data_IF_641839399034
#
_entry.id   IF_641839399034
#
_cell.length_a   1.000
_cell.length_b   1.000
_cell.length_c   1.000
_cell.angle_alpha   90.00
_cell.angle_beta   90.00
_cell.angle_gamma   90.00
#
_symmetry.space_group_name_H-M   'P 1'
#
loop_
_entity.id
_entity.type
_entity.pdbx_description
1 polymer ?
#
# COMPACT_ATOMS: atom_id res chain seq x y z
N UNK A 1 15.73 -16.95 6.02
CA UNK A 1 14.89 -17.89 6.43
C UNK A 1 13.85 -17.51 7.12
N UNK A 2 12.87 -18.47 6.45
CA UNK A 2 11.25 -17.85 6.87
C UNK A 2 10.73 -17.90 8.14
N UNK A 3 10.63 -16.56 8.77
CA UNK A 3 10.11 -16.15 10.37
C UNK A 3 8.82 -15.51 10.10
N UNK A 4 7.76 -16.30 10.89
CA UNK A 4 6.61 -15.37 11.16
C UNK A 4 6.77 -14.40 11.66
N UNK A 5 5.91 -13.20 12.12
CA UNK A 5 6.00 -12.35 12.86
C UNK A 5 5.62 -12.58 14.28
N UNK A 6 5.85 -12.67 15.66
CA UNK A 6 5.20 -13.11 16.90
C UNK A 6 4.96 -12.15 17.69
N UNK A 7 3.43 -12.08 17.81
CA UNK A 7 2.08 -12.95 17.47
C UNK A 7 2.11 -13.16 15.51
N UNK A 8 1.75 -14.11 15.12
CA UNK A 8 1.29 -14.09 13.79
C UNK A 8 0.47 -13.00 13.11
N UNK A 9 0.39 -12.44 12.05
CA UNK A 9 -0.12 -11.18 11.77
C UNK A 9 -2.06 -11.64 11.92
N UNK A 10 -2.56 -12.44 11.26
CA UNK A 10 -3.83 -13.06 11.77
C UNK A 10 -4.30 -12.80 13.55
N UNK A 11 -3.16 -12.93 13.93
CA UNK A 11 -3.92 -12.61 15.17
C UNK A 11 -3.54 -11.42 16.08
N UNK A 12 -3.77 -10.29 15.07
CA UNK A 12 -3.64 -8.91 15.34
C UNK A 12 -4.70 -8.41 15.87
N UNK A 13 -5.84 -9.17 15.58
CA UNK A 13 -7.37 -8.54 16.25
C UNK A 13 -8.22 -9.78 16.25
N UNK A 14 -8.66 -10.25 17.46
CA UNK A 14 -9.06 -11.38 18.12
C UNK A 14 -10.05 -10.80 18.86
N UNK A 15 -11.39 -11.87 19.09
CA UNK A 15 -12.49 -11.87 19.55
C UNK A 15 -11.84 -12.45 20.96
N UNK A 16 -12.79 -11.56 22.12
CA UNK A 16 -12.63 -11.32 23.43
C UNK A 16 -14.30 -11.86 24.34
N UNK A 17 -15.51 -11.54 22.99
CA UNK A 17 -16.21 -11.87 23.14
C UNK A 17 -17.09 -11.70 21.98
N UNK A 18 -18.82 -11.75 21.61
CA UNK A 18 -19.54 -11.70 20.88
C UNK A 18 -19.32 -10.25 19.86
N UNK A 19 -19.58 -9.00 21.10
CA UNK A 19 -19.61 -7.80 20.68
C UNK A 19 -18.39 -7.15 20.74
N UNK A 20 -16.76 -8.11 20.94
CA UNK A 20 -15.45 -7.07 21.25
C UNK A 20 -14.59 -7.93 20.83
N UNK A 21 -13.79 -6.74 20.65
CA UNK A 21 -12.70 -7.22 19.71
C UNK A 21 -11.25 -6.44 20.32
N UNK A 22 -10.65 -7.14 20.47
CA UNK A 22 -9.27 -6.98 20.65
C UNK A 22 -8.17 -6.70 19.59
N UNK A 23 -7.29 -5.26 19.09
CA UNK A 23 -6.92 -4.99 18.24
C UNK A 23 -5.17 -4.59 19.02
N UNK A 24 -4.19 -5.33 18.46
CA UNK A 24 -2.96 -5.26 19.00
C UNK A 24 -3.24 -5.23 20.53
N UNK A 25 -2.25 -4.55 20.88
CA UNK A 25 -1.76 -4.67 22.36
C UNK A 25 -2.56 -3.38 23.23
N UNK A 26 -3.08 -2.46 22.31
CA UNK A 26 -3.33 -1.12 22.59
C UNK A 26 -5.17 -1.05 23.20
N UNK A 27 -5.83 -1.78 22.26
CA UNK A 27 -7.21 -1.03 22.07
C UNK A 27 -8.50 -2.47 22.16
N UNK A 28 -9.29 -2.02 22.78
CA UNK A 28 -10.36 -3.00 22.25
C UNK A 28 -11.60 -2.19 21.50
N UNK A 29 -11.76 -2.38 20.39
CA UNK A 29 -13.13 -2.33 19.68
C UNK A 29 -13.91 -2.73 20.52
N UNK A 30 -15.71 -2.25 21.06
CA UNK A 30 -16.74 -2.72 21.01
C UNK A 30 -17.89 -2.79 20.47
N UNK A 31 -18.86 -3.10 20.17
CA UNK A 31 -19.93 -2.96 19.32
C UNK A 31 -21.26 -2.53 20.85
N UNK A 32 -22.22 -1.67 20.73
CA UNK A 32 -23.33 -1.22 21.62
C UNK A 32 -24.12 -0.97 20.53
N UNK A 33 -25.72 -0.90 21.02
CA UNK A 33 -27.13 -0.47 20.66
C UNK A 33 -27.15 0.46 22.00
N UNK A 34 -26.90 0.86 22.81
CA UNK A 34 -27.07 1.96 24.33
C UNK A 34 -26.47 3.25 23.90
N UNK A 35 -25.47 3.57 23.30
CA UNK A 35 -24.84 5.10 22.88
C UNK A 35 -23.58 4.46 23.10
N UNK A 36 -22.98 5.48 22.55
CA UNK A 36 -21.09 5.47 22.95
C UNK A 36 -20.48 6.38 23.54
N UNK A 37 -19.92 5.96 24.34
CA UNK A 37 -18.92 6.93 25.84
C UNK A 37 -18.34 8.67 24.95
N UNK A 38 -18.60 8.90 25.80
CA UNK A 38 -18.03 10.03 25.66
C UNK A 38 -16.93 10.42 25.12
N UNK A 39 -16.31 10.85 24.02
CA UNK A 39 -14.78 11.17 24.27
C UNK A 39 -13.61 9.76 23.26
N UNK A 40 -14.73 9.04 22.78
CA UNK A 40 -14.18 7.85 22.21
C UNK A 40 -14.14 7.83 20.45
N UNK A 41 -13.10 7.23 19.72
CA UNK A 41 -12.94 6.96 18.22
C UNK A 41 -14.24 6.14 18.29
N UNK A 42 -15.28 6.33 17.57
CA UNK A 42 -16.44 5.63 17.10
C UNK A 42 -16.74 6.25 15.67
N UNK A 43 -17.84 4.43 15.42
CA UNK A 43 -18.26 4.88 13.63
C UNK A 43 -19.86 4.18 14.35
N UNK A 44 -20.78 4.86 13.02
CA UNK A 44 -21.98 4.12 13.26
C UNK A 44 -21.92 2.71 11.85
N UNK A 45 -22.71 1.76 12.49
CA UNK A 45 -22.84 0.81 11.71
C UNK A 45 -24.27 0.54 11.59
N UNK A 46 -25.02 0.45 10.68
CA UNK A 46 -26.39 0.39 10.77
C UNK A 46 -27.45 1.40 11.38
N UNK A 47 -28.01 0.06 12.97
CA UNK A 47 -28.86 0.54 13.87
C UNK A 47 -27.58 0.03 15.30
N UNK A 48 -26.28 -0.08 14.86
CA UNK A 48 -25.17 0.00 16.22
C UNK A 48 -24.34 0.69 15.96
N UNK A 49 -23.13 0.66 16.82
CA UNK A 49 -22.28 1.60 16.77
C UNK A 49 -21.42 0.85 17.30
N UNK A 50 -19.91 1.45 16.59
CA UNK A 50 -18.25 0.55 17.47
C UNK A 50 -17.89 1.75 18.08
N UNK A 51 -17.25 1.80 19.18
CA UNK A 51 -16.07 2.66 19.54
C UNK A 51 -14.83 1.34 20.13
N UNK A 52 -14.06 2.30 20.02
CA UNK A 52 -12.40 1.88 20.07
C UNK A 52 -12.12 2.61 21.74
N UNK A 53 -11.88 1.37 22.98
CA UNK A 53 -10.88 2.11 24.10
C UNK A 53 -9.89 1.28 24.34
N UNK A 54 -8.67 1.74 25.56
CA UNK A 54 -7.60 1.13 26.03
C UNK A 54 -8.10 0.02 26.73
N UNK A 55 -7.03 -1.62 25.89
CA UNK A 55 -7.48 -2.20 26.79
C UNK A 55 -7.35 -2.66 28.51
N UNK A 56 -7.31 -3.21 29.41
CA UNK A 56 -7.44 -3.40 30.50
C UNK A 56 -6.48 -4.78 30.58
N UNK A 57 -5.44 -4.58 32.15
CA UNK A 57 -4.82 -5.86 32.65
C UNK A 57 -5.70 -7.49 32.30
N UNK A 58 -6.62 -7.04 32.93
CA UNK A 58 -7.47 -8.29 32.82
C UNK A 58 -7.84 -8.95 31.52
N UNK A 59 -8.11 -7.96 30.54
CA UNK A 59 -8.50 -8.42 29.11
C UNK A 59 -6.81 -8.23 28.22
N UNK A 60 -6.13 -8.31 28.60
CA UNK A 60 -4.76 -8.61 27.84
C UNK A 60 -4.54 -9.92 28.15
N UNK A 61 -4.84 -10.38 29.56
CA UNK A 61 -4.96 -12.04 30.05
C UNK A 61 -5.94 -12.76 29.73
N UNK A 62 -7.10 -12.80 29.15
CA UNK A 62 -8.05 -13.28 28.29
C UNK A 62 -7.78 -13.89 27.45
N UNK A 63 -8.55 -15.55 27.60
CA UNK A 63 -9.10 -16.35 26.70
C UNK A 63 -9.25 -15.56 25.05
N UNK A 64 -8.59 -15.57 23.85
CA UNK A 64 -8.58 -14.82 22.81
C UNK A 64 -9.48 -15.94 21.62
N UNK A 65 -10.30 -16.02 20.77
CA UNK A 65 -10.78 -16.67 20.06
C UNK A 65 -10.19 -15.55 18.24
N UNK A 66 -9.46 -16.72 17.10
CA UNK A 66 -9.16 -16.26 16.08
C UNK A 66 -10.08 -16.11 15.45
N UNK A 67 -10.05 -14.82 14.74
CA UNK A 67 -11.51 -13.80 13.74
C UNK A 67 -11.41 -15.09 12.50
N UNK A 68 -12.31 -15.69 12.18
CA UNK A 68 -12.40 -16.37 10.61
C UNK A 68 -12.54 -15.15 9.44
N UNK A 69 -13.48 -14.31 9.96
CA UNK A 69 -13.89 -13.02 9.04
C UNK A 69 -12.94 -12.20 8.67
N UNK A 70 -12.03 -12.93 7.91
CA UNK A 70 -10.66 -11.60 6.68
C UNK A 70 -11.73 -11.59 5.49
N UNK A 71 -11.25 -10.06 5.50
CA UNK A 71 -11.62 -9.37 4.14
C UNK A 71 -10.68 -9.61 2.90
N UNK A 72 -8.92 -10.07 3.91
CA UNK A 72 -7.90 -10.46 2.87
C UNK A 72 -6.47 -10.34 3.97
N UNK A 73 -6.41 -11.77 3.58
CA UNK A 73 -4.48 -11.77 3.96
C UNK A 73 -3.73 -12.05 3.23
N UNK A 74 -2.74 -11.37 3.26
CA UNK A 74 -1.56 -11.62 2.41
C UNK A 74 -0.28 -11.80 3.22
N UNK A 75 0.14 -13.20 2.48
CA UNK A 75 1.44 -13.68 3.43
C UNK A 75 1.46 -13.45 5.07
N UNK A 76 2.46 -12.91 5.47
CA UNK A 76 2.82 -12.70 6.85
C UNK A 76 3.30 -11.45 7.38
N UNK A 77 2.77 -10.47 6.58
CA UNK A 77 2.83 -9.17 6.56
C UNK A 77 1.51 -7.99 6.57
N UNK A 78 0.72 -8.69 6.39
CA UNK A 78 -0.48 -7.73 6.11
C UNK A 78 -1.61 -8.70 6.52
N UNK A 79 -2.47 -8.24 7.05
CA UNK A 79 -4.08 -8.32 7.32
C UNK A 79 -5.18 -7.86 7.39
N UNK A 80 -6.59 -7.92 6.77
CA UNK A 80 -7.85 -7.25 6.69
C UNK A 80 -8.26 -7.49 7.46
N UNK A 81 -9.04 -7.06 8.32
CA UNK A 81 -10.49 -7.50 9.05
C UNK A 81 -11.52 -6.42 8.79
N UNK A 82 -13.01 -7.01 8.66
CA UNK A 82 -14.02 -6.21 8.74
C UNK A 82 -14.19 -6.27 10.71
N UNK A 83 -15.08 -4.76 10.60
CA UNK A 83 -15.20 -4.99 12.05
C UNK A 83 -16.43 -3.58 11.64
N UNK A 84 -17.31 -4.97 11.70
CA UNK A 84 -18.78 -4.30 11.64
C UNK A 84 -18.93 -4.69 9.38
N UNK A 85 -19.84 -3.99 8.73
CA UNK A 85 -20.03 -3.42 7.72
C UNK A 85 -18.93 -2.58 6.88
N UNK A 86 -19.36 -1.43 7.93
CA UNK A 86 -18.56 -0.19 7.26
C UNK A 86 -17.51 0.23 7.88
N UNK A 87 -16.34 -0.02 8.34
CA UNK A 87 -15.28 -0.27 8.52
C UNK A 87 -14.37 -1.49 8.38
N UNK A 88 -13.33 -1.38 8.19
CA UNK A 88 -12.24 -2.02 8.12
C UNK A 88 -10.83 -1.81 8.60
N UNK A 89 -10.26 -2.96 9.44
CA UNK A 89 -9.24 -2.85 10.04
C UNK A 89 -8.14 -3.32 9.38
N UNK A 90 -6.76 -2.37 8.79
CA UNK A 90 -5.94 -3.12 8.19
C UNK A 90 -4.57 -2.90 8.86
N UNK A 91 -3.99 -4.36 9.36
CA UNK A 91 -2.85 -4.57 10.04
C UNK A 91 -1.46 -4.63 9.21
N UNK A 92 -0.60 -4.23 9.20
CA UNK A 92 0.86 -4.18 8.75
C UNK A 92 2.09 -4.24 9.43
N UNK A 93 3.16 -5.21 9.54
CA UNK A 93 4.27 -5.31 10.07
C UNK A 93 4.92 -3.91 9.59
N UNK A 94 5.68 -3.89 10.68
CA UNK A 94 6.15 -2.43 10.81
C UNK A 94 7.71 -2.39 11.16
N UNK A 95 8.61 -1.41 10.92
CA UNK A 95 9.86 -1.01 11.27
C UNK A 95 10.68 0.05 11.53
N UNK A 96 11.01 0.28 12.97
CA UNK A 96 11.70 1.79 12.73
C UNK A 96 12.48 2.08 11.53
N UNK A 97 11.82 3.88 11.11
CA UNK A 97 11.93 4.39 10.08
C UNK A 97 10.81 4.01 9.09
N UNK A 98 9.87 3.34 9.07
CA UNK A 98 8.92 2.94 7.91
C UNK A 98 7.62 4.03 8.22
N UNK A 99 7.46 4.56 6.97
CA UNK A 99 6.21 5.45 7.14
C UNK A 99 5.06 4.83 7.32
N UNK A 100 3.94 5.57 7.99
CA UNK A 100 3.04 4.88 8.03
C UNK A 100 1.58 5.22 7.29
N UNK A 101 0.77 4.26 6.60
CA UNK A 101 -0.13 4.47 5.90
C UNK A 101 -1.15 5.91 5.70
N UNK A 102 -1.73 5.58 7.50
CA UNK A 102 -2.20 6.90 7.08
C UNK A 102 -1.71 8.43 7.22
N UNK A 103 0.03 8.90 7.56
CA UNK A 103 0.54 9.72 7.14
C UNK A 103 0.55 9.83 5.73
N UNK A 104 0.66 9.04 4.99
CA UNK A 104 0.78 8.72 3.20
C UNK A 104 -0.50 9.31 3.04
N UNK A 105 -1.80 8.75 3.58
CA UNK A 105 -3.10 9.24 3.17
C UNK A 105 -3.82 10.63 3.76
N UNK A 106 -3.38 11.41 5.00
CA UNK A 106 -3.14 12.60 5.24
C UNK A 106 -2.33 12.90 4.15
N UNK A 107 -1.15 13.14 3.66
CA UNK A 107 -0.52 13.84 2.80
C UNK A 107 -0.81 14.08 1.23
N UNK A 108 -1.73 12.86 0.93
CA UNK A 108 -2.90 12.81 -0.20
C UNK A 108 -3.82 13.70 -0.37
N UNK A 109 -4.29 13.57 0.65
CA UNK A 109 -5.47 14.61 1.14
C UNK A 109 -5.36 15.86 0.98
N UNK A 110 -4.39 15.87 1.74
CA UNK A 110 -4.00 17.75 1.67
C UNK A 110 -3.67 17.81 0.56
N UNK A 111 -2.88 17.25 -0.11
CA UNK A 111 -2.62 18.11 -1.78
C UNK A 111 -3.19 17.70 -3.43
N UNK A 112 -4.05 16.31 -3.08
CA UNK A 112 -4.98 15.98 -4.03
C UNK A 112 -6.34 15.92 -3.59
N UNK A 113 -7.05 16.75 -2.98
CA UNK A 113 -8.08 16.12 -2.83
C UNK A 113 -9.73 15.91 -3.31
N UNK A 114 -8.80 15.78 -5.07
CA UNK A 114 -9.63 15.29 -6.08
C UNK A 114 -9.84 14.02 -5.95
N UNK A 115 -8.66 13.03 -5.38
CA UNK A 115 -8.21 11.72 -5.65
C UNK A 115 -9.46 11.20 -4.30
N UNK A 116 -10.05 10.27 -4.73
CA UNK A 116 -10.33 9.69 -3.75
C UNK A 116 -9.86 8.45 -3.46
N UNK A 117 -9.66 8.82 -2.02
CA UNK A 117 -9.44 7.75 -0.98
C UNK A 117 -9.93 7.43 0.02
N UNK A 118 -9.88 6.28 0.94
CA UNK A 118 -10.88 5.89 2.19
C UNK A 118 -10.47 6.26 3.34
N UNK A 119 -11.62 7.10 3.91
CA UNK A 119 -11.80 8.03 4.91
C UNK A 119 -10.81 6.91 6.34
N UNK A 120 -9.63 7.89 6.90
CA UNK A 120 -9.49 7.52 8.14
C UNK A 120 -10.12 7.71 9.31
N UNK A 121 -10.54 6.51 10.28
CA UNK A 121 -11.31 6.41 11.31
C UNK A 121 -10.27 6.68 12.20
N UNK A 122 -9.28 5.85 12.12
CA UNK A 122 -8.25 5.97 13.39
C UNK A 122 -6.90 5.17 12.94
N UNK A 123 -5.72 5.48 13.63
CA UNK A 123 -4.67 4.81 12.97
C UNK A 123 -3.76 4.66 14.26
N UNK A 124 -2.36 4.06 14.69
CA UNK A 124 -1.73 4.09 15.36
C UNK A 124 -0.88 2.89 15.36
N UNK A 125 0.50 3.50 15.60
CA UNK A 125 1.67 2.45 15.70
C UNK A 125 1.23 1.37 17.06
N UNK A 126 1.36 -0.02 16.96
CA UNK A 126 1.66 -0.82 18.16
C UNK A 126 3.06 -1.32 18.02
N UNK A 127 4.14 -0.55 18.61
CA UNK A 127 5.38 -0.91 18.88
C UNK A 127 5.96 -2.52 19.57
N UNK A 128 4.77 -3.02 20.64
CA UNK A 128 5.15 -4.06 21.19
C UNK A 128 4.99 -5.39 20.22
N UNK A 129 4.30 -5.22 19.50
CA UNK A 129 4.10 -6.13 18.28
C UNK A 129 4.50 -5.94 16.40
N UNK A 130 5.41 -4.68 16.92
CA UNK A 130 5.82 -4.00 15.58
C UNK A 130 4.65 -4.21 14.28
N UNK A 131 3.80 -3.16 14.65
CA UNK A 131 2.37 -3.50 13.57
C UNK A 131 2.00 -1.97 13.60
N UNK A 132 1.42 -1.45 12.42
CA UNK A 132 0.64 -0.85 12.33
C UNK A 132 -0.83 -0.99 11.87
N UNK A 133 -1.71 -0.25 12.44
CA UNK A 133 -3.00 -0.29 12.58
C UNK A 133 -4.00 0.85 12.16
N UNK A 134 -4.48 0.40 10.93
CA UNK A 134 -5.42 1.70 10.05
C UNK A 134 -6.85 1.20 10.15
N UNK A 135 -7.72 1.83 10.87
CA UNK A 135 -9.05 1.94 10.71
C UNK A 135 -9.64 2.75 9.54
N UNK A 136 -10.31 2.43 8.68
CA UNK A 136 -10.86 3.36 7.61
C UNK A 136 -12.56 2.91 7.10
N UNK A 137 -13.32 3.71 6.63
CA UNK A 137 -14.31 3.43 6.65
C UNK A 137 -14.30 2.68 4.91
N UNK A 138 -15.20 1.04 4.95
CA UNK A 138 -15.27 0.80 3.76
C UNK A 138 -16.03 1.75 2.78
N UNK A 139 -15.18 1.80 1.76
CA UNK A 139 -15.79 2.14 0.20
C UNK A 139 -16.86 1.36 -0.55
N UNK A 140 -18.00 1.35 -0.80
CA UNK A 140 -18.71 0.36 -1.24
C UNK A 140 -18.62 -0.13 -2.31
N UNK A 141 -17.98 -0.33 -3.27
CA UNK A 141 -17.61 -0.63 -4.68
C UNK A 141 -16.99 -1.84 -4.72
N UNK A 142 -16.10 -2.44 -6.00
CA UNK A 142 -15.98 -3.38 -6.77
C UNK A 142 -14.24 -3.30 -6.62
N UNK A 143 -13.39 -3.79 -6.48
CA UNK A 143 -12.13 -3.82 -7.23
C UNK A 143 -12.18 -3.49 -8.84
N UNK A 144 -11.85 -3.16 -9.25
CA UNK A 144 -11.58 -2.70 -10.87
C UNK A 144 -11.27 -4.20 -11.72
N UNK A 145 -10.15 -5.25 -10.69
CA UNK A 145 -10.18 -6.65 -11.41
C UNK A 145 -11.40 -7.37 -11.57
N UNK A 146 -12.27 -7.13 -10.22
CA UNK A 146 -13.60 -8.08 -10.48
C UNK A 146 -14.68 -7.28 -10.84
N UNK A 147 -14.76 -5.91 -11.26
CA UNK A 147 -15.18 -5.38 -12.22
C UNK A 147 -15.06 -5.43 -13.65
N UNK A 148 -13.69 -5.86 -13.75
CA UNK A 148 -13.27 -5.81 -15.55
C UNK A 148 -14.16 -6.52 -16.17
N UNK A 149 -14.68 -7.56 -15.90
CA UNK A 149 -15.49 -8.53 -16.99
C UNK A 149 -16.74 -7.50 -17.27
N UNK A 150 -17.75 -6.67 -16.46
CA UNK A 150 -18.42 -6.67 -17.08
C UNK A 150 -19.17 -5.27 -17.27
N UNK A 151 -17.62 -4.34 -17.49
CA UNK A 151 -17.02 -3.22 -18.05
C UNK A 151 -17.09 -2.88 -19.45
N UNK A 152 -17.96 -2.53 -20.20
CA UNK A 152 -17.92 -1.87 -21.40
C UNK A 152 -16.57 -1.60 -21.80
N UNK A 153 -15.57 -1.49 -22.67
CA UNK A 153 -14.39 -1.04 -23.47
C UNK A 153 -14.46 0.82 -22.97
N UNK A 154 -15.60 0.99 -23.51
CA UNK A 154 -15.69 2.86 -23.07
C UNK A 154 -15.81 2.89 -21.69
N UNK A 155 -15.87 1.94 -20.75
CA UNK A 155 -16.20 2.34 -19.33
C UNK A 155 -14.70 2.20 -18.73
N UNK A 156 -13.56 1.20 -19.71
CA UNK A 156 -12.44 0.23 -19.46
C UNK A 156 -11.78 1.77 -19.36
N UNK A 157 -11.82 2.53 -20.89
CA UNK A 157 -11.04 3.66 -20.88
C UNK A 157 -11.34 4.32 -20.45
N UNK A 158 -12.39 5.01 -19.94
CA UNK A 158 -12.98 5.91 -18.64
C UNK A 158 -11.77 5.97 -17.64
N UNK A 159 -12.16 4.71 -16.94
CA UNK A 159 -11.64 4.60 -15.86
C UNK A 159 -9.73 5.10 -16.23
N UNK A 160 -9.11 4.29 -17.09
CA UNK A 160 -7.64 4.02 -17.33
C UNK A 160 -7.45 6.17 -17.39
N UNK A 161 -8.44 6.44 -18.34
CA UNK A 161 -8.05 8.03 -18.96
C UNK A 161 -8.15 8.88 -17.04
N UNK A 162 -8.77 8.48 -16.09
CA UNK A 162 -8.97 8.53 -14.59
C UNK A 162 -8.32 8.88 -14.25
N UNK A 163 -7.56 7.35 -13.71
CA UNK A 163 -6.14 7.48 -13.00
C UNK A 163 -5.01 8.07 -14.00
N UNK A 164 -4.84 7.56 -15.04
CA UNK A 164 -3.61 8.44 -15.65
C UNK A 164 -3.81 9.98 -15.40
N UNK A 165 -4.93 10.93 -15.11
CA UNK A 165 -5.13 11.96 -14.82
C UNK A 165 -4.93 12.03 -13.35
N UNK A 166 -5.00 11.13 -12.67
CA UNK A 166 -4.39 11.04 -11.28
C UNK A 166 -3.02 11.18 -10.94
N UNK A 167 -2.11 10.07 -11.84
CA UNK A 167 -0.93 9.91 -11.88
C UNK A 167 0.08 10.78 -12.34
N UNK A 168 -0.40 11.99 -13.15
CA UNK A 168 -0.19 13.07 -13.66
C UNK A 168 -0.07 13.73 -12.57
N UNK A 169 -1.15 14.16 -12.08
CA UNK A 169 -1.70 14.89 -10.93
C UNK A 169 -0.66 15.22 -10.02
N UNK A 170 -0.36 13.49 -9.41
CA UNK A 170 0.60 13.11 -8.22
C UNK A 170 2.02 13.19 -8.73
N UNK A 171 2.47 13.28 -10.12
CA UNK A 171 3.80 13.85 -10.28
C UNK A 171 4.27 15.03 -10.75
N UNK A 172 2.94 16.42 -10.10
CA UNK A 172 3.40 17.44 -10.22
C UNK A 172 4.24 17.55 -8.88
N UNK A 173 4.21 17.18 -7.53
CA UNK A 173 5.07 17.32 -6.79
C UNK A 173 6.09 16.36 -6.97
N UNK A 174 7.42 17.09 -6.55
CA UNK A 174 8.30 16.91 -6.65
C UNK A 174 9.70 16.61 -5.64
N UNK A 175 10.48 15.84 -5.78
CA UNK A 175 11.66 16.35 -4.29
C UNK A 175 13.23 15.89 -4.75
N UNK A 176 14.42 16.21 -4.20
CA UNK A 176 15.41 16.27 -4.61
C UNK A 176 15.89 14.68 -3.98
N UNK A 177 14.77 13.99 -3.22
CA UNK A 177 15.17 12.65 -2.57
C UNK A 177 14.24 11.43 -3.18
N UNK A 178 15.05 10.32 -2.86
CA UNK A 178 14.09 9.18 -3.51
C UNK A 178 13.48 9.01 -1.97
N UNK A 179 12.40 8.46 -1.66
CA UNK A 179 11.60 8.84 -0.41
C UNK A 179 10.18 9.03 -0.31
N UNK A 180 10.12 8.52 0.84
CA UNK A 180 8.64 8.79 1.03
C UNK A 180 7.59 9.68 1.00
N UNK A 181 5.99 10.02 1.69
CA UNK A 181 5.30 10.53 1.20
C UNK A 181 6.35 12.45 2.35
N UNK A 182 6.36 11.51 3.50
CA UNK A 182 7.05 12.71 4.50
C UNK A 182 8.59 12.15 4.83
N UNK A 183 9.32 11.81 3.89
CA UNK A 183 10.43 11.55 3.45
C UNK A 183 11.16 10.57 4.25
N UNK A 184 10.42 9.15 4.57
CA UNK A 184 10.94 8.49 5.45
C UNK A 184 11.29 7.53 3.97
N UNK A 185 12.02 5.81 4.69
CA UNK A 185 12.36 4.81 3.77
C UNK A 185 10.92 4.37 2.86
N UNK A 186 11.22 3.86 2.07
CA UNK A 186 10.51 3.32 0.99
C UNK A 186 10.25 2.09 1.44
N UNK A 187 9.13 1.28 0.72
CA UNK A 187 8.40 -0.05 0.26
C UNK A 187 8.62 0.06 -1.20
N UNK A 188 10.09 -0.57 -2.10
CA UNK A 188 9.88 -0.78 -3.42
C UNK A 188 10.20 -1.93 -3.57
N UNK A 189 9.58 -3.13 -3.88
CA UNK A 189 9.92 -5.03 -3.99
C UNK A 189 11.18 -4.77 -5.55
N UNK A 190 11.20 -3.83 -6.09
CA UNK A 190 11.98 -3.79 -7.51
C UNK A 190 12.69 -2.51 -7.79
N UNK A 191 13.00 -2.35 -6.77
CA UNK A 191 14.75 -1.37 -6.35
C UNK A 191 15.07 -1.90 -5.49
N UNK A 192 14.44 -2.86 -4.27
CA UNK A 192 15.93 -3.52 -2.95
C UNK A 192 16.55 -4.58 -3.55
N UNK A 193 17.56 -4.72 -3.18
CA UNK A 193 18.18 -6.08 -2.91
C UNK A 193 18.00 -6.95 -2.39
N UNK A 194 17.97 -8.79 -2.38
CA UNK A 194 17.75 -9.33 -1.14
C UNK A 194 18.27 -9.27 -0.39
N UNK A 195 17.52 -9.48 0.79
CA UNK A 195 17.65 -9.46 2.56
C UNK A 195 19.04 -9.96 2.64
N UNK A 196 20.18 -9.85 3.87
CA UNK A 196 20.90 -11.12 4.77
C UNK A 196 20.04 -12.07 4.96
N UNK A 197 20.51 -13.41 5.25
CA UNK A 197 20.10 -14.77 4.75
C UNK A 197 19.66 -14.41 6.81
N UNK A 198 19.82 -14.01 7.36
CA UNK A 198 19.77 -13.48 8.54
C UNK A 198 18.55 -12.41 8.92
N UNK A 199 18.09 -11.85 7.62
CA UNK A 199 16.86 -10.92 7.99
C UNK A 199 15.65 -11.56 8.26
N UNK A 200 14.38 -11.47 9.28
CA UNK A 200 13.40 -12.06 9.53
C UNK A 200 12.58 -11.59 8.31
N UNK A 201 11.66 -12.86 7.42
CA UNK A 201 10.33 -12.29 6.44
C UNK A 201 9.99 -11.09 7.04
N UNK A 202 9.27 -11.31 8.31
CA UNK A 202 8.21 -10.28 8.41
C UNK A 202 8.46 -9.37 8.72
N UNK A 203 9.92 -8.86 8.65
CA UNK A 203 10.04 -7.62 8.73
C UNK A 203 10.68 -6.74 7.55
N UNK A 204 9.57 -5.64 6.92
CA UNK A 204 9.77 -4.65 5.89
C UNK A 204 11.31 -5.38 5.27
N UNK A 205 11.61 -4.74 4.38
CA UNK A 205 12.59 -4.87 3.96
C UNK A 205 12.27 -3.37 2.50
N UNK A 206 13.47 -2.47 3.25
CA UNK A 206 13.07 -1.15 2.86
C UNK A 206 13.96 -0.25 2.21
N UNK A 207 14.16 0.68 1.33
CA UNK A 207 15.30 1.32 0.55
C UNK A 207 15.62 2.55 0.71
N UNK A 208 16.09 3.51 0.79
CA UNK A 208 16.41 5.13 0.81
C UNK A 208 16.32 5.13 2.10
N UNK A 209 16.19 6.29 2.48
CA UNK A 209 15.74 8.09 1.48
C UNK A 209 17.03 8.23 0.59
N UNK A 210 17.19 8.33 -0.25
CA UNK A 210 18.58 8.69 -0.90
C UNK A 210 18.37 10.02 -1.45
N UNK A 211 19.56 10.46 -1.57
CA UNK A 211 19.67 11.73 -2.47
C UNK A 211 19.96 11.42 -3.74
N UNK A 212 19.82 12.24 -4.92
CA UNK A 212 19.57 12.28 -6.28
C UNK A 212 21.13 11.30 -6.86
N UNK A 213 22.26 12.05 -6.21
CA UNK A 213 24.13 10.98 -6.13
C UNK A 213 24.10 10.09 -5.84
N UNK A 214 23.70 9.38 -4.32
CA UNK A 214 23.16 8.08 -3.85
C UNK A 214 22.61 7.18 -4.95
N UNK A 215 21.39 8.11 -5.10
CA UNK A 215 20.71 7.11 -5.95
C UNK A 215 21.19 6.70 -7.62
N UNK A 216 21.92 7.89 -7.95
CA UNK A 216 22.47 7.18 -8.99
C UNK A 216 23.48 6.64 -8.84
N UNK A 217 24.34 6.23 -7.73
CA UNK A 217 25.65 5.38 -7.36
C UNK A 217 24.88 4.26 -6.76
N UNK A 218 23.76 3.52 -6.12
CA UNK A 218 22.89 2.98 -5.81
C UNK A 218 22.71 2.32 -7.23
N UNK A 219 21.93 2.55 -8.58
CA UNK A 219 21.64 2.20 -9.37
C UNK A 219 22.51 1.46 -10.32
N UNK A 220 23.85 2.00 -10.61
CA UNK A 220 25.59 1.71 -10.88
C UNK A 220 25.40 0.94 -10.24
N UNK A 221 25.43 0.42 -9.00
CA UNK A 221 25.62 -0.90 -8.62
C UNK A 221 25.12 -1.91 -8.26
N UNK A 222 23.41 -1.78 -8.90
CA UNK A 222 23.06 -3.02 -9.11
C UNK A 222 22.31 -3.41 -10.32
N UNK A 223 22.81 -2.36 -11.39
CA UNK A 223 22.71 -2.42 -13.14
C UNK A 223 23.93 -3.00 -13.45
N UNK A 224 23.91 -3.86 -14.33
CA UNK A 224 24.47 -4.80 -15.69
C UNK A 224 24.56 -3.99 -16.66
N UNK A 225 23.52 -3.08 -16.96
CA UNK A 225 23.02 -2.31 -18.35
C UNK A 225 24.05 -0.78 -17.98
N UNK A 226 23.64 -0.11 -19.05
CA UNK A 226 23.61 1.54 -18.67
C UNK A 226 22.50 1.53 -18.32
N UNK A 227 22.47 2.70 -17.05
CA UNK A 227 21.71 2.92 -15.97
C UNK A 227 20.47 4.16 -16.92
N UNK A 228 19.43 3.88 -16.89
CA UNK A 228 18.36 4.91 -17.84
C UNK A 228 18.68 6.57 -17.05
N UNK A 229 18.44 7.16 -17.85
CA UNK A 229 18.26 8.41 -17.15
C UNK A 229 17.03 9.05 -16.24
N UNK A 230 17.59 8.59 -14.64
CA UNK A 230 16.61 9.76 -13.83
C UNK A 230 16.47 10.54 -13.53
N UNK A 231 16.64 11.60 -14.05
CA UNK A 231 16.37 13.17 -14.13
C UNK A 231 16.98 13.75 -13.31
N UNK A 232 16.64 15.39 -12.36
CA UNK A 232 17.15 15.71 -11.26
C UNK A 232 16.46 15.76 -10.39
N UNK A 233 15.38 15.33 -10.45
CA UNK A 233 14.06 15.34 -9.38
C UNK A 233 13.31 14.09 -9.65
N UNK A 234 12.71 13.32 -8.56
CA UNK A 234 11.92 12.15 -8.35
C UNK A 234 10.51 13.00 -8.01
N UNK A 235 9.53 12.53 -8.80
CA UNK A 235 8.29 12.54 -8.81
C UNK A 235 7.44 11.69 -8.02
N UNK A 236 6.31 12.04 -7.30
CA UNK A 236 4.89 11.93 -6.31
C UNK A 236 4.46 10.77 -6.75
N UNK A 237 4.13 9.60 -6.94
CA UNK A 237 3.45 8.38 -7.20
C UNK A 237 3.14 7.28 -6.79
N UNK A 238 2.03 6.42 -6.94
CA UNK A 238 1.44 5.64 -6.48
C UNK A 238 2.41 3.88 -5.92
N UNK A 239 3.01 4.10 -6.86
CA UNK A 239 3.78 2.53 -6.95
C UNK A 239 3.15 1.28 -7.15
N UNK A 240 1.76 1.44 -6.60
CA UNK A 240 0.96 -0.03 -6.51
C UNK A 240 -0.20 0.04 -7.27
N UNK A 241 -0.37 1.05 -8.06
CA UNK A 241 -1.83 1.24 -8.82
C UNK A 241 -2.28 0.04 -9.56
N UNK A 242 -2.07 -1.22 -8.90
CA UNK A 242 -2.95 -2.20 -9.84
C UNK A 242 -4.69 -2.77 -9.84
N UNK A 243 -5.17 -3.18 -10.32
CA UNK A 243 -6.21 -3.09 -10.52
C UNK A 243 -7.19 -4.14 -9.39
N UNK A 244 -6.46 -4.67 -8.40
CA UNK A 244 -6.97 -4.77 -6.89
C UNK A 244 -6.84 -3.86 -5.90
N UNK A 245 -6.58 -2.24 -6.38
CA UNK A 245 -5.85 -1.33 -5.79
C UNK A 245 -6.89 -0.08 -6.13
N UNK A 246 -7.83 -0.29 -7.14
CA UNK A 246 -8.87 0.60 -7.73
C UNK A 246 -10.18 -0.20 -7.60
N UNK A 247 -11.02 1.03 -6.64
CA UNK A 247 -12.47 0.41 -6.47
C UNK A 247 -12.87 1.37 -7.53
N UNK A 248 -14.21 0.65 -8.07
CA UNK A 248 -14.81 1.02 -9.77
C UNK A 248 -16.24 0.49 -9.17
N UNK A 249 -16.84 1.89 -9.93
CA UNK A 249 -18.59 1.44 -9.94
C UNK A 249 -19.18 0.83 -11.32
N UNK A 250 -20.14 0.33 -11.90
CA UNK A 250 -20.52 -0.72 -12.50
C UNK A 250 -20.84 0.65 -13.58
N UNK A 251 -20.97 1.97 -13.38
CA UNK A 251 -20.97 3.11 -14.23
C UNK A 251 -20.07 3.37 -14.83
N UNK A 252 -18.38 2.66 -14.13
CA UNK A 252 -17.11 3.37 -14.68
C UNK A 252 -16.47 4.54 -13.97
N UNK A 253 -16.74 4.90 -13.08
CA UNK A 253 -16.71 5.60 -12.02
C UNK A 253 -15.60 5.21 -10.96
N UNK A 254 -14.13 5.95 -10.89
CA UNK A 254 -13.23 5.56 -10.11
C UNK A 254 -14.16 6.26 -8.32
N UNK A 255 -14.00 4.78 -7.64
CA UNK A 255 -15.02 5.44 -6.14
C UNK A 255 -13.71 5.60 -5.58
N UNK A 256 -12.51 4.90 -5.53
CA UNK A 256 -11.36 5.11 -4.30
C UNK A 256 -10.25 4.45 -5.02
N UNK A 257 -9.00 5.02 -4.76
CA UNK A 257 -7.67 4.41 -4.93
C UNK A 257 -7.28 3.74 -3.56
N UNK A 258 -6.74 2.29 -3.35
CA UNK A 258 -6.33 1.87 -1.78
C UNK A 258 -4.56 1.68 -2.36
N UNK A 259 -4.34 1.09 -1.06
CA UNK A 259 -2.63 0.78 -0.42
C UNK A 259 -1.88 1.79 -0.95
N UNK A 260 -1.85 2.91 -0.43
CA UNK A 260 -0.60 3.72 -0.24
C UNK A 260 0.55 3.58 0.16
N UNK A 261 0.30 2.66 0.93
CA UNK A 261 1.69 2.33 1.78
C UNK A 261 3.35 2.35 0.88
N UNK A 262 3.35 2.53 -0.55
CA UNK A 262 4.72 2.15 -1.67
C UNK A 262 4.01 3.59 -2.39
N UNK A 263 3.39 4.87 -1.94
CA UNK A 263 3.48 6.31 -2.65
C UNK A 263 4.52 6.62 -2.11
N UNK A 264 5.73 7.65 -2.80
CA UNK A 264 6.40 8.22 -2.86
C UNK A 264 6.89 8.84 -4.05
N UNK A 265 8.04 9.37 -3.78
CA UNK A 265 9.02 10.23 -4.77
C UNK A 265 9.95 9.12 -5.12
N UNK A 266 9.77 9.20 -7.05
CA UNK A 266 10.44 7.96 -7.73
C UNK A 266 10.33 8.83 -9.18
N UNK A 267 11.97 7.78 -9.70
CA UNK A 267 11.79 8.51 -10.78
C UNK A 267 11.33 8.30 -12.23
N UNK A 268 11.24 9.60 -12.64
CA UNK A 268 10.08 9.80 -13.85
C UNK A 268 10.01 8.40 -13.99
N UNK A 269 10.87 7.67 -14.96
CA UNK A 269 10.77 6.38 -15.74
C UNK A 269 9.54 5.49 -14.89
N UNK A 270 9.40 5.15 -13.64
CA UNK A 270 9.31 4.77 -12.94
C UNK A 270 7.35 4.12 -12.82
N UNK A 271 7.16 5.82 -13.52
CA UNK A 271 5.58 6.31 -13.35
C UNK A 271 5.04 4.99 -14.97
N UNK A 272 6.00 5.44 -15.70
CA UNK A 272 5.56 4.15 -16.77
C UNK A 272 6.42 2.93 -17.06
N UNK A 273 7.17 2.54 -16.33
CA UNK A 273 7.75 1.41 -15.81
C UNK A 273 7.21 0.40 -15.17
N UNK A 274 6.84 0.98 -14.02
CA UNK A 274 6.47 -0.07 -12.89
C UNK A 274 5.05 -0.98 -13.58
N UNK A 275 3.99 -0.46 -13.97
CA UNK A 275 2.78 -1.24 -14.62
C UNK A 275 3.43 -2.89 -15.68
N UNK A 276 4.29 -2.70 -15.95
CA UNK A 276 4.98 -3.74 -17.10
C UNK A 276 6.00 -4.92 -16.34
N UNK A 277 6.22 -4.51 -14.72
CA UNK A 277 6.95 -5.15 -14.25
C UNK A 277 6.75 -5.74 -13.20
N UNK A 278 5.28 -5.46 -12.47
CA UNK A 278 4.72 -5.84 -11.40
C UNK A 278 3.84 -6.45 -11.78
N UNK A 279 3.35 -8.11 -11.30
CA UNK A 279 2.24 -8.38 -11.77
C UNK A 279 0.89 -8.27 -10.78
N UNK A 280 1.22 -7.31 -9.66
CA UNK A 280 0.44 -6.79 -9.24
C UNK A 280 -0.59 -6.01 -9.95
N UNK A 281 0.23 -5.55 -11.52
CA UNK A 281 -1.00 -4.69 -12.95
C UNK A 281 -1.82 -5.71 -13.42
N UNK A 282 -1.24 -6.81 -13.62
CA UNK A 282 -2.15 -8.09 -13.72
C UNK A 282 -3.33 -8.21 -13.74
N UNK A 283 -4.67 -8.44 -14.56
CA UNK A 283 -5.55 -8.39 -13.90
C UNK A 283 -5.73 -10.48 -13.91
N UNK A 284 -6.71 -10.56 -12.87
CA UNK A 284 -6.60 -12.31 -12.60
C UNK A 284 -7.07 -12.79 -13.67
N UNK A 285 -6.41 -14.14 -13.51
CA UNK A 285 -6.63 -15.52 -14.70
C UNK A 285 -8.12 -15.93 -14.98
N UNK A 286 -8.88 -15.46 -13.48
CA UNK A 286 -9.89 -15.91 -13.75
C UNK A 286 -11.24 -15.36 -13.73
N UNK A 287 -10.92 -13.76 -13.97
CA UNK A 287 -11.45 -12.91 -14.97
C UNK A 287 -11.11 -12.34 -16.55
N UNK A 288 -10.45 -12.92 -17.08
CA UNK A 288 -10.22 -12.40 -17.97
C UNK A 288 -8.75 -13.32 -18.50
N UNK A 289 -9.23 -13.77 -20.11
CA UNK A 289 -8.31 -14.22 -21.38
C UNK A 289 -6.95 -13.68 -21.30
N UNK A 290 -6.88 -12.34 -21.30
CA UNK A 290 -6.27 -11.13 -21.57
C UNK A 290 -5.80 -10.62 -20.16
N UNK A 291 -4.89 -11.02 -19.40
CA UNK A 291 -4.56 -10.57 -18.00
C UNK A 291 -3.52 -8.74 -18.11
N UNK A 292 -3.13 -8.59 -19.44
CA UNK A 292 -2.31 -7.56 -19.30
C UNK A 292 -3.46 -6.04 -20.26
N UNK A 293 -4.52 -6.29 -20.42
CA UNK A 293 -5.45 -5.32 -21.17
C UNK A 293 -5.42 -4.11 -19.71
N UNK A 294 -5.14 -4.33 -18.94
CA UNK A 294 -5.38 -3.31 -17.98
C UNK A 294 -4.26 -2.09 -18.38
N UNK A 295 -2.74 -2.70 -18.47
CA UNK A 295 -1.99 -2.20 -18.36
C UNK A 295 -1.41 -1.60 -19.71
N UNK A 296 -2.18 -2.42 -20.97
CA UNK A 296 -2.04 -1.80 -22.51
C UNK A 296 -2.53 -0.93 -22.09
N UNK A 297 -3.89 -0.48 -22.16
CA UNK A 297 -5.03 0.42 -21.75
C UNK A 297 -4.39 1.96 -20.92
N UNK A 298 -3.87 1.17 -19.66
CA UNK A 298 -3.34 2.86 -19.07
C UNK A 298 -1.75 3.29 -19.73
N UNK A 299 -1.25 2.31 -20.21
CA UNK A 299 0.35 2.50 -21.13
C UNK A 299 0.01 3.60 -22.23
N UNK A 300 -1.43 3.31 -23.02
CA UNK A 300 -1.48 4.44 -23.70
C UNK A 300 -2.26 5.69 -23.34
N UNK A 301 -2.62 5.62 -22.41
CA UNK A 301 -3.01 7.12 -21.13
C UNK A 301 -2.22 7.38 -20.78
N UNK A 302 -0.82 6.78 -20.48
CA UNK A 302 0.22 7.34 -19.70
C UNK A 302 1.33 8.07 -20.74
N UNK A 303 1.55 7.98 -22.13
CA UNK A 303 1.71 7.93 -23.17
C UNK A 303 1.33 9.07 -23.72
N UNK A 304 0.28 9.26 -23.95
CA UNK A 304 -0.43 10.53 -24.60
C UNK A 304 -0.29 11.71 -23.34
N UNK A 305 0.32 11.05 -22.36
CA UNK A 305 0.81 12.61 -21.22
C UNK A 305 1.97 12.51 -20.95
N UNK A 306 2.93 11.69 -21.54
CA UNK A 306 4.12 11.90 -21.71
C UNK A 306 4.84 11.30 -20.83
N UNK A 307 4.39 10.06 -20.38
CA UNK A 307 4.94 8.93 -19.70
C UNK A 307 4.87 7.99 -20.30
N UNK A 308 5.93 7.91 -21.85
CA UNK A 308 6.08 6.87 -22.43
C UNK A 308 6.99 6.10 -21.83
N UNK A 309 6.71 4.39 -21.82
CA UNK A 309 7.57 3.53 -21.66
C UNK A 309 8.08 3.10 -22.74
N UNK A 310 9.84 2.88 -22.97
CA UNK A 310 10.91 2.68 -23.66
C UNK A 310 11.05 1.16 -23.18
N UNK A 311 11.23 -0.02 -24.52
CA UNK A 311 11.41 -1.30 -23.99
C UNK A 311 13.01 -1.23 -23.11
N UNK A 312 13.98 -0.25 -23.85
CA UNK A 312 15.47 -0.51 -23.36
C UNK A 312 15.23 -0.55 -21.58
N UNK A 313 14.41 0.27 -20.89
CA UNK A 313 13.71 0.23 -19.49
C UNK A 313 13.47 -0.81 -19.11
N UNK A 314 13.02 -1.55 -19.56
CA UNK A 314 12.42 -3.34 -19.14
C UNK A 314 13.58 -4.65 -19.35
N UNK A 315 14.50 -4.01 -20.30
CA UNK A 315 15.41 -5.21 -20.55
C UNK A 315 16.64 -4.11 -19.70
N UNK A 316 16.71 -3.22 -19.14
CA UNK A 316 17.45 -2.97 -18.35
C UNK A 316 17.15 -3.56 -16.61
N UNK A 317 15.66 -2.85 -16.68
CA UNK A 317 15.11 -3.61 -15.05
C UNK A 317 15.30 -5.30 -14.84
N UNK A 318 15.23 -6.08 -16.11
CA UNK A 318 15.76 -7.26 -16.23
C UNK A 318 16.60 -7.97 -16.05
N UNK A 319 17.79 -7.09 -16.09
CA UNK A 319 19.60 -6.96 -15.82
C UNK A 319 19.88 -6.59 -14.62
N UNK A 320 18.68 -6.16 -13.55
CA UNK A 320 19.78 -5.48 -11.91
C UNK A 320 20.31 -6.95 -11.67
N UNK A 321 21.47 -6.58 -11.18
CA UNK A 321 21.75 -7.11 -9.83
C UNK A 321 21.51 -7.41 -8.71
N UNK A 322 20.07 -7.68 -7.94
CA UNK A 322 19.62 -7.40 -6.52
C UNK A 322 20.01 -8.42 -5.88
N UNK A 323 21.44 -9.26 -6.22
CA UNK A 323 22.30 -9.89 -4.97
C UNK A 323 22.16 -8.88 -3.73
N UNK A 324 22.23 -10.12 -1.91
CA UNK A 324 22.53 -9.05 -1.34
C UNK A 324 23.86 -8.21 -1.31
N UNK A 325 23.50 -7.09 -0.58
CA UNK A 325 24.89 -6.49 -0.16
C UNK A 325 24.59 -5.57 0.77
N UNK A 326 25.60 -5.22 1.57
CA UNK A 326 25.44 -3.87 2.84
C UNK A 326 25.32 -2.45 2.22
N UNK A 327 23.97 -2.26 1.79
CA UNK A 327 23.59 -0.63 1.76
C UNK A 327 24.07 -0.17 2.73
N UNK A 328 24.12 -0.43 3.83
CA UNK A 328 25.20 0.88 4.65
C UNK A 328 25.83 0.84 4.75
N UNK A 329 27.26 -0.01 4.46
CA UNK A 329 28.72 -0.18 4.17
C UNK A 329 29.02 0.49 2.43
N UNK A 330 28.30 0.55 1.56
CA UNK A 330 28.25 0.81 0.48
C UNK A 330 28.39 2.60 0.40
N UNK A 331 27.19 2.68 0.76
CA UNK A 331 26.61 4.09 1.17
C UNK A 331 28.17 4.84 2.03
N UNK A 332 28.64 4.59 2.96
CA UNK A 332 29.49 5.25 4.08
C UNK A 332 31.03 5.16 3.12
N UNK A 333 31.32 4.84 2.14
CA UNK A 333 32.27 4.92 1.25
C UNK A 333 32.23 5.93 -0.43
N UNK A 334 30.86 6.59 -0.72
CA UNK A 334 30.36 7.32 -1.02
C UNK A 334 30.54 8.34 -0.77
#
# INVERSE_FOLDING_TARGET
MFCKASPPIELSVVKLGPDTYQLGSKFVCEKTIHGVPANTTNWADNNESYYLREITEKESSAEKEEITDFVYQAGTGSAVFAIGSNVICKVKTWCEGMELESETLAFVAANFPYIPIPEVVDSWLDREQNRTFLLMKRVNAQTLDKAWPSLSLGQKHQIATTIARYLRGLATLQSPFFQSATGRVLREPFLKVDAEGSHPSWKPHLIGPFSLPTFRSYLKRISQLPVPTVGDVFYFYHADLGPTNILASDDGQVRAVLDWESAGFYPRLWISLKPHISAGFYLDRSVTTNRCEWVEILEDKLSALGFKLYRKHVEWEKNLDLRFFDINKFLAKD
#
